data_IF_788659932770
#
_entry.id   IF_788659932770
#
_cell.length_a   1.000
_cell.length_b   1.000
_cell.length_c   1.000
_cell.angle_alpha   90.00
_cell.angle_beta   90.00
_cell.angle_gamma   90.00
#
_symmetry.space_group_name_H-M   'P 1'
#
loop_
_entity.id
_entity.type
_entity.pdbx_description
1 polymer ?
#
# COMPACT_ATOMS: atom_id res chain seq x y z
N UNK A 1 -33.48 -13.02 16.98
CA UNK A 1 -33.24 -11.58 17.12
C UNK A 1 -32.41 -10.98 16.03
N UNK A 2 -32.65 -9.45 15.86
CA UNK A 2 -32.15 -9.33 14.70
C UNK A 2 -30.47 -8.76 14.97
N UNK A 3 -29.46 -8.73 13.79
CA UNK A 3 -28.24 -8.41 14.45
C UNK A 3 -28.60 -6.96 14.92
N UNK A 4 -27.50 -6.22 15.51
CA UNK A 4 -27.08 -4.73 15.96
C UNK A 4 -27.12 -3.98 14.63
N UNK A 5 -27.43 -2.70 14.07
CA UNK A 5 -26.70 -2.11 13.12
C UNK A 5 -25.22 -1.56 12.81
N UNK A 6 -24.86 -1.72 14.33
CA UNK A 6 -23.20 -1.48 13.76
C UNK A 6 -22.33 -2.58 13.70
N UNK A 7 -23.39 -3.67 14.11
CA UNK A 7 -22.40 -4.75 13.29
C UNK A 7 -22.32 -5.34 12.07
N UNK A 8 -23.82 -4.77 11.26
CA UNK A 8 -24.09 -5.17 10.16
C UNK A 8 -23.19 -4.04 9.25
N UNK A 9 -22.93 -2.95 9.59
CA UNK A 9 -22.05 -1.70 9.04
C UNK A 9 -20.45 -2.62 8.90
N UNK A 10 -20.03 -2.48 10.06
CA UNK A 10 -18.47 -3.00 9.94
C UNK A 10 -18.69 -4.56 8.86
N UNK A 11 -19.33 -5.45 9.25
CA UNK A 11 -19.27 -6.69 8.25
C UNK A 11 -19.70 -6.21 6.66
N UNK A 12 -20.49 -5.35 6.35
CA UNK A 12 -20.43 -4.52 5.15
C UNK A 12 -18.82 -4.16 4.93
N UNK A 13 -18.39 -3.00 5.09
CA UNK A 13 -16.97 -2.50 5.25
C UNK A 13 -16.06 -3.65 4.90
N UNK A 14 -15.43 -4.52 5.47
CA UNK A 14 -14.68 -5.64 5.59
C UNK A 14 -15.37 -6.27 4.78
N UNK A 15 -16.06 -6.98 4.18
CA UNK A 15 -16.50 -7.83 2.89
C UNK A 15 -15.77 -6.96 1.50
N UNK A 16 -15.77 -5.66 1.35
CA UNK A 16 -14.82 -5.01 0.66
C UNK A 16 -13.72 -5.22 0.14
N UNK A 17 -13.14 -5.52 1.30
CA UNK A 17 -11.60 -6.19 1.17
C UNK A 17 -11.33 -7.21 0.82
N UNK A 18 -10.59 -7.01 -0.38
CA UNK A 18 -9.74 -8.16 -1.03
C UNK A 18 -9.87 -9.30 -0.22
N UNK A 19 -9.94 -11.04 -1.04
CA UNK A 19 -10.07 -11.94 -0.12
C UNK A 19 -10.95 -12.19 1.00
N UNK A 20 -11.50 -11.09 1.62
CA UNK A 20 -12.38 -11.16 2.28
C UNK A 20 -14.16 -11.31 2.73
N UNK A 21 -14.94 -12.68 2.85
CA UNK A 21 -16.34 -12.85 1.91
C UNK A 21 -16.91 -12.67 3.26
N UNK A 22 -18.20 -13.38 3.27
CA UNK A 22 -19.14 -12.89 4.09
C UNK A 22 -18.94 -13.75 5.65
N UNK A 23 -18.27 -15.06 5.38
CA UNK A 23 -17.90 -15.85 6.43
C UNK A 23 -16.57 -15.17 7.43
N UNK A 24 -15.62 -14.54 7.05
CA UNK A 24 -14.58 -13.85 7.47
C UNK A 24 -15.09 -13.00 7.55
N UNK A 25 -15.42 -12.05 7.35
CA UNK A 25 -15.59 -10.38 7.67
C UNK A 25 -17.17 -10.42 9.29
N UNK A 26 -17.84 -11.49 8.96
CA UNK A 26 -18.41 -11.95 10.35
C UNK A 26 -17.56 -12.03 11.56
N UNK A 27 -16.95 -13.31 11.12
CA UNK A 27 -15.91 -13.53 12.14
C UNK A 27 -15.10 -12.77 13.30
N UNK A 28 -14.39 -11.75 12.04
CA UNK A 28 -13.79 -10.38 12.19
C UNK A 28 -14.12 -9.67 12.77
N UNK A 29 -15.84 -9.32 12.79
CA UNK A 29 -16.22 -8.49 13.29
C UNK A 29 -16.98 -8.57 14.96
N UNK A 30 -17.20 -10.07 15.13
CA UNK A 30 -17.40 -10.88 16.53
C UNK A 30 -15.83 -10.84 17.06
N UNK A 31 -14.68 -10.61 16.56
CA UNK A 31 -13.44 -10.60 17.35
C UNK A 31 -13.09 -8.96 17.79
N UNK A 32 -13.51 -8.54 16.90
CA UNK A 32 -13.25 -6.60 17.21
C UNK A 32 -14.21 -6.58 18.46
N UNK A 33 -15.50 -6.42 18.09
CA UNK A 33 -16.63 -6.79 19.53
C UNK A 33 -15.90 -7.49 21.02
N UNK A 34 -15.70 -8.41 20.85
CA UNK A 34 -15.15 -9.29 22.01
C UNK A 34 -13.72 -8.47 22.78
N UNK A 35 -13.21 -8.04 21.37
CA UNK A 35 -11.75 -7.23 22.31
C UNK A 35 -11.81 -6.08 22.92
N UNK A 36 -11.14 -5.61 22.90
CA UNK A 36 -10.74 -4.09 24.39
C UNK A 36 -11.14 -2.84 23.46
N UNK A 37 -11.68 -1.86 23.50
CA UNK A 37 -12.10 -0.50 22.64
C UNK A 37 -10.24 -0.37 22.28
N UNK A 38 -9.87 -0.26 23.02
CA UNK A 38 -8.34 0.00 22.47
C UNK A 38 -7.99 -0.30 21.68
N UNK A 39 -7.78 -1.99 20.91
CA UNK A 39 -7.35 -2.90 19.77
C UNK A 39 -8.70 -2.34 18.96
N UNK A 40 -9.84 -1.72 19.27
CA UNK A 40 -10.31 -1.04 18.19
C UNK A 40 -10.16 0.13 17.33
N UNK A 41 -10.13 0.90 18.62
CA UNK A 41 -9.64 2.09 17.91
C UNK A 41 -7.79 2.14 17.76
N UNK A 42 -7.23 1.41 17.86
CA UNK A 42 -5.34 1.41 17.11
C UNK A 42 -6.11 1.11 15.56
N UNK A 43 -6.48 0.02 15.73
CA UNK A 43 -7.00 -0.22 14.38
C UNK A 43 -7.37 0.35 13.48
N UNK A 44 -8.61 1.04 14.27
CA UNK A 44 -9.71 2.38 12.63
C UNK A 44 -8.20 3.45 12.66
N UNK A 45 -7.26 3.58 13.60
CA UNK A 45 -6.44 5.07 13.10
C UNK A 45 -5.20 4.59 12.51
N UNK A 46 -5.04 2.97 12.62
CA UNK A 46 -4.00 2.47 11.58
C UNK A 46 -4.45 2.46 10.13
N UNK A 47 -5.73 2.22 9.78
CA UNK A 47 -6.23 2.62 8.60
C UNK A 47 -6.42 3.81 7.82
N UNK A 48 -6.96 4.87 9.30
CA UNK A 48 -6.76 6.03 8.52
C UNK A 48 -5.46 6.72 8.62
N UNK A 49 -4.17 6.23 8.98
CA UNK A 49 -2.79 6.56 8.95
C UNK A 49 -2.75 6.38 7.51
N UNK A 50 -2.85 5.43 6.99
CA UNK A 50 -2.14 5.14 5.52
C UNK A 50 -2.78 6.12 4.48
N UNK A 51 -4.08 6.48 4.31
CA UNK A 51 -4.65 7.53 3.63
C UNK A 51 -4.52 8.52 3.83
N UNK A 52 -4.03 8.99 5.01
CA UNK A 52 -3.52 10.25 5.77
C UNK A 52 -2.15 10.66 5.26
N UNK A 53 -1.12 9.78 5.70
CA UNK A 53 0.33 9.90 5.87
C UNK A 53 1.09 9.85 4.34
N UNK A 54 0.44 8.13 3.73
CA UNK A 54 0.99 7.96 3.01
C UNK A 54 0.94 8.70 1.29
N UNK A 55 1.91 9.05 0.84
CA UNK A 55 2.28 9.71 -0.68
C UNK A 55 2.99 8.94 -1.43
N UNK A 56 3.31 9.10 -2.53
CA UNK A 56 4.06 8.51 -3.55
C UNK A 56 5.04 9.99 -3.91
N UNK A 57 6.55 9.26 -4.02
CA UNK A 57 7.24 9.70 -3.96
C UNK A 57 7.21 10.70 -5.40
N UNK A 58 7.59 12.19 -5.66
CA UNK A 58 7.77 13.08 -6.93
C UNK A 58 8.83 12.70 -7.81
N UNK A 59 10.06 11.58 -6.94
CA UNK A 59 11.41 11.34 -7.88
C UNK A 59 10.88 9.78 -8.12
N UNK A 60 10.89 8.96 -7.62
CA UNK A 60 10.65 7.33 -7.62
C UNK A 60 9.40 7.04 -7.82
N UNK A 61 8.56 7.27 -7.66
CA UNK A 61 7.10 7.58 -7.53
C UNK A 61 6.71 6.07 -6.30
N UNK A 62 7.89 5.29 -5.61
CA UNK A 62 7.48 4.85 -4.42
C UNK A 62 6.56 5.33 -3.26
N UNK A 63 6.58 4.29 -2.42
CA UNK A 63 5.30 4.37 -1.34
C UNK A 63 6.13 5.42 -0.24
N UNK A 64 6.03 6.58 0.19
CA UNK A 64 6.85 7.25 0.88
C UNK A 64 5.93 7.84 2.18
N UNK A 65 6.60 8.29 3.82
CA UNK A 65 5.75 9.46 4.31
C UNK A 65 6.03 10.53 3.95
N UNK A 66 7.49 11.16 3.34
CA UNK A 66 7.83 12.09 3.02
C UNK A 66 8.27 12.02 1.58
N UNK A 67 7.95 13.18 1.12
CA UNK A 67 8.64 13.30 -0.35
C UNK A 67 9.68 14.38 -0.29
N UNK A 68 11.15 14.23 -1.32
CA UNK A 68 11.12 13.11 -1.51
C UNK A 68 11.17 11.67 -0.29
N UNK A 69 11.41 10.64 -1.20
CA UNK A 69 11.31 8.86 0.01
C UNK A 69 12.66 9.51 0.89
N UNK A 70 12.56 8.70 1.44
CA UNK A 70 14.58 8.48 2.31
C UNK A 70 15.33 7.60 1.36
N UNK A 71 15.12 6.86 0.12
CA UNK A 71 16.12 6.41 -0.52
C UNK A 71 16.66 7.45 -1.76
N UNK A 72 15.55 8.01 -1.99
CA UNK A 72 15.73 9.25 -3.12
C UNK A 72 16.72 10.08 -2.18
N UNK A 73 16.56 10.31 -1.12
CA UNK A 73 17.16 11.67 -0.34
C UNK A 73 18.39 11.39 0.27
N UNK A 74 18.79 10.13 0.22
CA UNK A 74 20.01 9.69 0.77
C UNK A 74 21.34 9.85 -0.27
N UNK A 75 22.11 10.68 0.56
CA UNK A 75 23.31 10.70 -0.53
C UNK A 75 24.56 9.61 -0.29
N UNK A 76 24.48 8.68 0.04
CA UNK A 76 25.45 7.75 0.39
C UNK A 76 24.69 6.74 -1.05
N UNK A 77 23.73 6.48 -1.32
CA UNK A 77 22.88 5.64 -2.30
C UNK A 77 23.67 6.17 -3.86
N UNK A 78 23.66 5.04 -4.65
CA UNK A 78 23.84 5.54 -6.17
C UNK A 78 23.12 5.65 -6.76
N UNK A 79 22.97 6.97 -7.22
CA UNK A 79 22.46 7.64 -7.97
C UNK A 79 22.35 7.38 -9.65
N UNK A 80 23.38 6.65 -9.89
CA UNK A 80 23.62 6.54 -11.00
C UNK A 80 22.89 4.74 -11.83
N UNK A 81 22.46 4.42 -10.82
CA UNK A 81 22.24 3.16 -11.01
C UNK A 81 20.40 2.92 -10.48
N UNK A 82 19.06 3.14 -11.30
CA UNK A 82 17.90 2.62 -11.07
C UNK A 82 17.63 1.25 -11.43
N UNK A 83 16.64 0.85 -9.77
CA UNK A 83 16.26 -0.38 -10.25
C UNK A 83 14.78 -0.01 -10.41
N UNK A 84 14.20 -0.50 -11.72
CA UNK A 84 12.50 -0.35 -12.12
C UNK A 84 12.34 -1.40 -11.57
N UNK A 85 10.75 -1.08 -11.01
CA UNK A 85 10.24 -2.50 -10.55
C UNK A 85 8.70 -1.84 -10.76
N UNK A 86 7.61 -3.19 -10.48
CA UNK A 86 6.18 -2.47 -11.16
C UNK A 86 4.97 -1.99 -10.32
N UNK A 87 5.73 -2.64 -8.90
CA UNK A 87 4.67 -2.22 -7.67
C UNK A 87 6.07 -1.52 -6.44
N UNK A 88 5.34 -0.80 -5.81
CA UNK A 88 5.64 -0.24 -4.14
C UNK A 88 6.26 -1.35 -3.53
N UNK A 89 5.62 -2.42 -3.47
CA UNK A 89 6.04 -3.95 -2.67
C UNK A 89 7.33 -4.54 -3.04
N UNK A 90 7.63 -4.36 -4.22
CA UNK A 90 8.95 -4.95 -5.21
C UNK A 90 10.20 -3.98 -4.30
N UNK A 91 9.99 -3.01 -3.70
CA UNK A 91 11.55 -1.70 -3.09
C UNK A 91 11.45 -2.69 -2.42
N UNK A 92 10.59 -3.04 -0.98
CA UNK A 92 10.47 -3.68 0.41
C UNK A 92 11.44 -4.83 -0.37
N UNK A 93 10.83 -5.76 -1.22
CA UNK A 93 11.62 -7.14 -1.31
C UNK A 93 13.37 -6.87 -1.37
N UNK A 94 13.53 -6.06 -2.66
CA UNK A 94 14.89 -5.87 -2.73
C UNK A 94 15.47 -5.09 -1.28
N UNK A 95 15.15 -3.86 -0.99
CA UNK A 95 15.99 -3.45 0.07
C UNK A 95 16.25 -4.45 0.93
N UNK A 96 15.03 -5.01 1.55
CA UNK A 96 15.21 -6.46 2.66
C UNK A 96 16.31 -6.93 2.57
N UNK A 97 16.88 -7.35 1.00
CA UNK A 97 18.43 -8.19 1.03
C UNK A 97 19.28 -7.23 1.23
N UNK A 98 19.01 -6.23 1.27
CA UNK A 98 20.21 -4.97 2.00
C UNK A 98 21.46 -5.22 1.03
N UNK A 99 21.33 -6.19 -0.12
CA UNK A 99 23.00 -5.63 -1.41
C UNK A 99 22.85 -5.04 -1.86
N UNK A 100 21.02 -4.01 -2.72
CA UNK A 100 21.47 -3.01 -3.13
C UNK A 100 21.73 -1.78 -3.28
N UNK A 101 22.68 -1.11 -3.33
CA UNK A 101 22.93 0.19 -2.93
C UNK A 101 22.41 1.26 -4.28
N UNK A 102 21.83 1.39 -5.44
CA UNK A 102 21.12 2.12 -6.27
C UNK A 102 19.62 3.18 -5.33
N UNK A 103 19.27 3.57 -6.56
CA UNK A 103 17.35 4.30 -6.40
C UNK A 103 16.89 2.89 -7.04
N UNK A 104 15.45 3.10 -6.73
CA UNK A 104 14.06 2.96 -7.31
C UNK A 104 13.39 3.54 -8.49
N UNK A 105 12.83 2.98 -9.01
CA UNK A 105 12.05 3.63 -9.87
C UNK A 105 10.55 2.49 -10.03
N UNK A 106 9.63 3.29 -9.76
CA UNK A 106 7.92 2.55 -9.35
C UNK A 106 7.33 2.91 -10.45
N UNK A 107 6.92 1.41 -11.31
CA UNK A 107 6.29 1.78 -12.72
C UNK A 107 5.01 2.28 -12.53
N UNK A 108 3.85 1.51 -11.41
CA UNK A 108 3.18 1.39 -10.65
C UNK A 108 2.26 0.54 -11.86
N UNK A 109 2.56 -0.65 -12.10
CA UNK A 109 1.82 -1.60 -12.67
C UNK A 109 2.50 -1.98 -13.79
N UNK A 110 2.17 -2.64 -14.95
CA UNK A 110 2.65 -3.21 -15.95
C UNK A 110 1.59 -3.11 -17.20
N UNK A 111 2.34 -3.46 -18.25
CA UNK A 111 1.80 -3.19 -19.56
C UNK A 111 0.96 -4.30 -20.05
N UNK A 112 -0.41 -4.22 -19.86
CA UNK A 112 -1.83 -5.13 -20.50
C UNK A 112 -2.54 -4.76 -21.92
N UNK A 113 -2.23 -4.93 -22.77
CA UNK A 113 -3.19 -5.09 -23.81
C UNK A 113 -4.67 -5.08 -23.63
N UNK A 114 -4.49 -6.27 -22.92
CA UNK A 114 -6.11 -6.86 -22.79
C UNK A 114 -6.42 -6.19 -21.82
N UNK A 115 -6.19 -5.67 -20.46
CA UNK A 115 -7.23 -4.34 -19.39
C UNK A 115 -6.95 -2.86 -20.53
N UNK A 116 -6.09 -2.64 -21.25
CA UNK A 116 -5.90 -1.42 -22.09
C UNK A 116 -4.85 -0.70 -21.09
N UNK A 117 -3.97 -1.20 -20.45
CA UNK A 117 -2.96 -0.44 -19.74
C UNK A 117 -1.67 -0.60 -20.94
N UNK A 118 -1.77 0.68 -21.49
CA UNK A 118 -0.48 1.15 -22.41
C UNK A 118 0.28 2.02 -21.37
N UNK A 119 1.64 2.26 -21.81
CA UNK A 119 3.01 3.18 -21.06
C UNK A 119 2.39 4.31 -20.55
N UNK A 120 1.44 4.81 -21.20
CA UNK A 120 0.99 6.11 -20.91
C UNK A 120 0.36 6.59 -19.47
N UNK A 121 -0.06 4.83 -19.22
CA UNK A 121 -0.81 4.85 -17.78
C UNK A 121 -0.02 4.14 -16.53
N UNK A 122 1.41 4.43 -17.16
CA UNK A 122 2.78 4.17 -15.89
C UNK A 122 3.44 5.19 -16.15
N UNK A 123 4.14 5.07 -14.97
CA UNK A 123 5.11 6.03 -14.92
C UNK A 123 6.43 6.40 -15.48
N UNK A 124 6.67 6.04 -17.05
CA UNK A 124 7.64 5.53 -17.36
C UNK A 124 8.45 6.37 -17.96
N UNK A 125 7.78 8.07 -17.89
CA UNK A 125 8.09 9.12 -18.74
C UNK A 125 8.58 9.79 -18.15
N UNK A 126 8.73 9.62 -16.43
CA UNK A 126 9.65 9.92 -15.67
C UNK A 126 11.06 9.28 -15.43
N UNK A 127 11.25 8.47 -16.24
CA UNK A 127 12.54 7.73 -16.21
C UNK A 127 13.46 8.38 -17.62
N UNK A 128 13.47 9.42 -17.96
CA UNK A 128 14.02 9.95 -18.96
C UNK A 128 15.31 10.83 -18.89
#
# INVERSE_FOLDING_TARGET
MKRPAAVLELIAELKRLPGVGQKTAERLAFFLMRGSREQAVKLAQAIQNIKEKILLCSTCKGIAEKDPCEICADPNRDHSTICVVEEPHDVYAIEGAGEFKGVFHVLMGVISPLDGIGPGELTIDLLK
#
